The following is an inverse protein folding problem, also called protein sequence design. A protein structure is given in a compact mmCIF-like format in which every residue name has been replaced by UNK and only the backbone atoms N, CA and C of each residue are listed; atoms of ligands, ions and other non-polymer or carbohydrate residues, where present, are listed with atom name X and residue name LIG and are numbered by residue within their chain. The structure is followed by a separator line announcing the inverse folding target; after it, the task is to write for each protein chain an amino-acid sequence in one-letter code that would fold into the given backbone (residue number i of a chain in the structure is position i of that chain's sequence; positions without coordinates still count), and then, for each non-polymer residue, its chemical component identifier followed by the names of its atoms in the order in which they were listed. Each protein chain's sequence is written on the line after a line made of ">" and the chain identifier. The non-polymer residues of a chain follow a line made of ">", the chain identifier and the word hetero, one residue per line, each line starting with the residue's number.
data_IF_939133812619
#
_entry.id   IF_939133812619
#
_cell.length_a   1.000
_cell.length_b   1.000
_cell.length_c   1.000
_cell.angle_alpha   90.00
_cell.angle_beta   90.00
_cell.angle_gamma   90.00
#
_symmetry.space_group_name_H-M   'P 1'
#
loop_
_entity.id
_entity.type
_entity.pdbx_description
1 polymer ?
#
# COMPACT_ATOMS: atom_id res chain seq x y z
N UNK A 1 1.13 -1.57 -2.06
CA UNK A 1 2.26 -0.95 -2.84
C UNK A 1 2.06 -0.31 -3.76
N UNK A 2 1.82 -1.06 -5.17
CA UNK A 2 1.92 -0.34 -6.70
C UNK A 2 0.53 0.71 -6.75
N UNK A 3 -0.71 0.55 -5.89
CA UNK A 3 -1.47 1.66 -5.36
C UNK A 3 -1.28 2.48 -5.32
N UNK A 4 -0.48 2.53 -4.04
CA UNK A 4 0.03 3.56 -3.52
C UNK A 4 0.69 4.49 -4.27
N UNK A 5 1.94 4.00 -5.05
CA UNK A 5 2.41 4.60 -6.40
C UNK A 5 1.74 5.47 -7.32
N UNK A 6 1.11 4.50 -7.25
CA UNK A 6 0.12 4.93 -8.63
C UNK A 6 -0.24 6.22 -8.20
N UNK A 7 -1.17 6.15 -7.15
CA UNK A 7 -1.63 7.68 -6.60
C UNK A 7 -0.82 8.68 -6.48
N UNK A 8 0.52 9.02 -6.40
CA UNK A 8 1.16 9.36 -5.57
C UNK A 8 1.86 10.24 -7.22
N UNK A 9 1.43 9.50 -8.36
CA UNK A 9 2.27 9.58 -9.90
C UNK A 9 0.82 10.49 -10.06
N UNK A 10 0.07 10.15 -9.79
CA UNK A 10 -1.64 10.92 -10.22
C UNK A 10 -1.49 12.22 -9.72
N UNK A 11 -0.91 12.16 -7.99
CA UNK A 11 -0.39 13.49 -7.47
C UNK A 11 0.38 14.79 -8.07
N UNK A 12 1.19 13.87 -8.58
CA UNK A 12 2.27 14.54 -9.29
C UNK A 12 2.10 15.25 -10.69
N UNK A 13 1.91 14.10 -11.20
CA UNK A 13 1.54 14.79 -12.60
C UNK A 13 0.09 16.32 -12.54
N UNK A 14 -1.08 15.84 -11.83
CA UNK A 14 -1.52 17.24 -11.58
C UNK A 14 -0.90 18.12 -10.82
N UNK A 15 0.02 18.03 -10.14
CA UNK A 15 0.82 19.19 -9.40
C UNK A 15 1.45 19.87 -10.67
N UNK A 16 2.25 19.10 -11.63
CA UNK A 16 2.57 19.59 -12.75
C UNK A 16 1.58 20.02 -13.87
N UNK A 17 0.39 19.55 -14.21
CA UNK A 17 -0.45 20.33 -14.80
C UNK A 17 -0.89 21.98 -14.17
N UNK A 18 -0.58 21.89 -12.60
CA UNK A 18 -1.34 22.99 -11.95
C UNK A 18 -0.19 24.33 -12.85
N UNK A 19 1.02 23.45 -12.39
CA UNK A 19 2.15 24.76 -13.20
C UNK A 19 2.03 25.45 -14.24
N UNK A 20 1.33 24.21 -15.45
CA UNK A 20 1.37 24.64 -16.95
C UNK A 20 0.43 25.76 -16.79
N UNK A 21 -1.03 25.49 -16.18
CA UNK A 21 -2.14 26.12 -16.08
C UNK A 21 -1.58 27.23 -15.46
N UNK A 22 -0.83 27.39 -14.45
CA UNK A 22 -0.21 28.98 -13.97
C UNK A 22 0.61 29.93 -14.99
N UNK A 23 1.11 29.25 -15.51
CA UNK A 23 1.85 29.69 -16.87
C UNK A 23 1.05 30.28 -17.62
N UNK A 24 0.29 29.13 -18.31
CA UNK A 24 -1.03 29.98 -18.99
C UNK A 24 -2.11 31.26 -18.69
N UNK A 25 -2.52 30.33 -17.44
CA UNK A 25 -2.80 32.23 -17.07
C UNK A 25 -1.91 33.21 -16.89
N UNK A 26 -0.49 33.45 -16.50
CA UNK A 26 0.22 34.40 -16.22
C UNK A 26 0.67 34.93 -17.96
N UNK A 27 -0.10 34.03 -19.11
CA UNK A 27 0.64 34.49 -20.87
C UNK A 27 -0.48 35.07 -20.99
N UNK A 28 -1.99 35.06 -20.21
CA UNK A 28 -3.43 35.53 -21.05
C UNK A 28 -3.61 36.85 -19.83
N UNK A 29 -3.33 36.37 -18.45
CA UNK A 29 -3.33 38.13 -17.88
C UNK A 29 -2.70 39.25 -18.62
N UNK A 30 -1.07 39.03 -19.14
CA UNK A 30 0.10 39.63 -20.02
C UNK A 30 -0.32 40.24 -21.57
N UNK A 31 -1.49 38.92 -21.82
CA UNK A 31 -1.77 39.14 -23.43
C UNK A 31 -1.87 40.67 -23.66
N UNK A 32 -2.35 41.00 -25.32
CA UNK A 32 -2.98 42.02 -25.79
C UNK A 32 -4.20 42.19 -26.00
N UNK A 33 -5.17 41.05 -25.58
CA UNK A 33 -6.28 41.00 -25.67
C UNK A 33 -6.74 41.36 -24.01
N UNK A 34 -7.16 42.42 -24.01
CA UNK A 34 -7.32 43.02 -22.63
C UNK A 34 -8.63 42.44 -22.08
N UNK A 35 -9.67 41.68 -22.90
CA UNK A 35 -10.94 41.60 -22.14
C UNK A 35 -10.00 40.17 -21.52
N UNK A 36 -9.29 38.93 -22.69
CA UNK A 36 -9.07 37.93 -21.79
C UNK A 36 -8.05 38.20 -20.40
N UNK A 37 -7.41 39.27 -20.36
CA UNK A 37 -6.66 39.49 -19.63
C UNK A 37 -7.44 39.67 -18.59
N UNK A 38 -8.92 40.66 -18.49
CA UNK A 38 -9.26 41.32 -17.34
C UNK A 38 -9.72 39.97 -16.70
N UNK A 39 -10.42 38.47 -17.57
CA UNK A 39 -10.73 37.41 -17.06
C UNK A 39 -9.51 36.30 -16.69
N UNK A 40 -8.62 36.52 -16.85
CA UNK A 40 -7.26 35.66 -16.69
C UNK A 40 -7.19 36.15 -15.02
N UNK A 41 -6.81 37.39 -14.54
CA UNK A 41 -6.70 37.46 -13.48
C UNK A 41 -7.03 37.12 -12.41
N UNK A 42 -8.36 37.02 -12.12
CA UNK A 42 -9.02 36.18 -10.91
C UNK A 42 -8.67 35.13 -10.93
N UNK A 43 -8.39 33.93 -11.85
CA UNK A 43 -8.24 32.80 -11.63
C UNK A 43 -6.62 32.54 -11.17
N UNK A 44 -5.80 33.63 -12.03
CA UNK A 44 -4.32 33.82 -11.73
C UNK A 44 -4.10 34.89 -9.83
N UNK A 45 -4.83 34.79 -9.40
CA UNK A 45 -5.08 35.51 -8.44
C UNK A 45 -5.27 34.48 -7.13
N UNK A 46 -5.91 33.22 -7.80
CA UNK A 46 -6.67 31.95 -6.82
C UNK A 46 -5.53 30.71 -6.79
N UNK A 47 -4.74 30.58 -8.05
CA UNK A 47 -4.29 29.36 -8.35
C UNK A 47 -3.03 28.99 -7.39
N UNK A 48 -2.49 30.21 -7.02
CA UNK A 48 -1.46 29.58 -6.38
C UNK A 48 -1.64 29.07 -5.13
N UNK A 49 -2.99 29.19 -4.75
CA UNK A 49 -3.42 28.28 -3.27
C UNK A 49 -3.37 26.50 -3.60
N UNK A 50 -4.60 26.42 -4.74
CA UNK A 50 -4.76 25.40 -5.12
C UNK A 50 -2.90 24.42 -5.76
N UNK A 51 -2.24 25.44 -6.14
CA UNK A 51 -1.04 24.53 -5.91
C UNK A 51 0.01 24.34 -4.90
N UNK A 52 -0.34 25.28 -4.17
CA UNK A 52 0.39 25.28 -2.38
C UNK A 52 -0.43 23.72 -1.96
N UNK A 53 -1.67 23.60 -2.08
CA UNK A 53 -2.16 23.14 -1.24
C UNK A 53 -1.86 21.34 -2.12
N UNK A 54 -2.33 21.40 -3.56
CA UNK A 54 -1.58 20.08 -3.80
C UNK A 54 0.03 19.87 -3.99
N UNK A 55 1.20 20.29 -4.03
CA UNK A 55 2.33 20.43 -3.45
C UNK A 55 2.52 20.02 -1.82
N UNK A 56 1.96 20.77 -0.59
CA UNK A 56 2.17 19.81 0.06
C UNK A 56 1.39 18.67 -0.11
N UNK A 57 0.41 18.04 -0.61
CA UNK A 57 -0.29 17.02 -0.23
C UNK A 57 0.94 16.04 -1.14
N UNK A 58 1.14 16.00 -2.63
CA UNK A 58 2.32 15.29 -3.30
C UNK A 58 4.12 15.23 -1.89
N UNK A 59 4.10 16.33 -1.20
CA UNK A 59 5.31 16.35 -0.26
C UNK A 59 4.69 14.89 0.92
N UNK A 60 3.87 15.45 1.16
CA UNK A 60 3.34 13.93 2.72
C UNK A 60 2.60 12.72 1.71
N UNK A 61 2.46 12.70 0.58
CA UNK A 61 2.35 11.51 -0.02
C UNK A 61 4.39 10.70 -0.43
N UNK A 62 4.85 11.73 -0.64
CA UNK A 62 6.18 11.01 -0.82
C UNK A 62 6.83 10.40 0.88
N UNK A 63 6.56 11.68 1.44
CA UNK A 63 7.16 10.94 2.94
C UNK A 63 6.73 9.90 3.44
N UNK A 64 5.32 9.44 3.45
CA UNK A 64 4.41 8.75 4.03
C UNK A 64 5.35 7.09 3.13
N UNK A 65 4.75 7.44 1.85
CA UNK A 65 5.16 6.02 1.11
C UNK A 65 7.03 5.97 1.36
N UNK A 66 7.62 6.63 1.70
CA UNK A 66 9.43 6.03 2.02
C UNK A 66 9.59 5.82 3.14
N UNK A 67 8.59 6.07 4.36
CA UNK A 67 8.08 5.76 5.43
C UNK A 67 7.84 4.19 5.52
N UNK A 68 6.57 3.86 4.75
CA UNK A 68 5.76 2.35 4.98
C UNK A 68 5.67 1.68 3.86
N UNK A 69 5.83 2.35 3.00
CA UNK A 69 5.65 1.47 2.05
C UNK A 69 6.48 -0.30 1.71
N UNK A 70 7.58 -0.27 2.65
CA UNK A 70 8.48 -1.40 2.96
C UNK A 70 7.70 -2.17 3.59
N UNK A 71 6.93 -2.27 4.56
CA UNK A 71 6.54 -2.70 6.29
C UNK A 71 5.97 -3.86 5.20
N UNK A 72 4.29 -3.17 4.67
CA UNK A 72 3.57 -4.43 3.98
C UNK A 72 4.46 -5.21 3.00
N UNK A 73 5.32 -4.70 2.25
CA UNK A 73 6.12 -5.84 1.33
C UNK A 73 7.05 -6.64 1.77
N UNK A 74 7.49 -6.36 3.24
CA UNK A 74 8.60 -7.08 3.74
C UNK A 74 7.36 -8.03 4.39
N UNK A 75 6.07 -8.01 5.34
CA UNK A 75 5.42 -9.10 6.23
C UNK A 75 4.77 -9.70 4.79
N UNK A 76 4.39 -8.89 4.00
CA UNK A 76 3.62 -10.46 2.43
C UNK A 76 5.07 -11.17 2.32
N UNK A 77 6.69 -10.91 2.20
CA UNK A 77 7.72 -11.59 2.40
C UNK A 77 7.60 -12.75 2.83
N UNK A 78 7.78 -12.17 4.68
CA UNK A 78 7.37 -12.80 5.96
C UNK A 78 6.35 -14.29 5.92
N UNK A 79 5.15 -14.11 5.50
CA UNK A 79 3.82 -14.11 5.71
C UNK A 79 4.24 -15.75 4.30
N UNK A 80 4.74 -15.25 2.77
CA UNK A 80 5.07 -16.47 2.17
C UNK A 80 6.22 -17.70 2.68
N UNK A 81 6.82 -17.00 3.12
CA UNK A 81 8.16 -17.41 3.88
C UNK A 81 7.23 -19.18 5.17
N UNK A 82 6.33 -18.35 5.97
CA UNK A 82 5.78 -19.39 6.51
C UNK A 82 4.87 -20.26 6.13
N UNK A 83 4.20 -19.63 4.81
CA UNK A 83 3.51 -21.06 4.43
C UNK A 83 3.88 -21.49 3.48
N UNK A 84 5.47 -21.44 3.13
CA UNK A 84 6.04 -22.48 2.41
C UNK A 84 6.56 -23.38 3.65
N UNK A 85 7.00 -22.85 5.19
CA UNK A 85 7.13 -23.67 6.56
C UNK A 85 6.17 -24.77 6.61
N UNK A 86 4.63 -24.15 6.03
CA UNK A 86 4.02 -24.62 6.81
C UNK A 86 3.23 -26.11 5.48
N UNK A 87 4.05 -26.30 4.70
CA UNK A 87 4.11 -26.85 2.99
C UNK A 87 5.28 -27.98 3.51
N UNK A 88 5.75 -27.96 4.71
CA UNK A 88 7.45 -28.81 4.54
C UNK A 88 7.63 -29.37 6.08
N UNK A 89 7.67 -30.52 6.04
CA UNK A 89 7.92 -31.47 7.60
C UNK A 89 9.29 -31.13 7.45
N UNK A 90 10.15 -31.14 8.58
CA UNK A 90 11.61 -30.91 9.01
C UNK A 90 11.50 -32.64 9.59
N UNK A 91 12.47 -33.25 9.03
CA UNK A 91 12.90 -35.03 9.79
C UNK A 91 14.09 -34.69 10.29
N UNK A 92 14.40 -35.42 11.56
CA UNK A 92 15.42 -36.07 11.94
C UNK A 92 15.41 -37.51 12.67
N UNK A 93 16.17 -38.71 12.39
CA UNK A 93 16.10 -39.73 12.42
C UNK A 93 17.45 -40.37 13.27
N UNK A 94 16.80 -40.41 14.62
CA UNK A 94 18.45 -41.17 15.39
C UNK A 94 18.21 -42.45 15.44
N UNK A 95 19.05 -43.48 15.21
CA UNK A 95 19.45 -44.49 15.14
C UNK A 95 20.94 -44.82 16.58
N UNK A 96 19.99 -46.10 17.41
CA UNK A 96 21.05 -45.81 18.40
C UNK A 96 22.27 -46.97 17.91
N UNK A 97 23.36 -46.31 18.83
CA UNK A 97 24.80 -47.08 18.20
C UNK A 97 25.35 -47.67 19.47
N UNK A 98 26.57 -48.17 19.63
CA UNK A 98 26.88 -49.32 20.34
C UNK A 98 26.25 -50.67 21.23
N UNK A 99 26.89 -51.15 22.00
CA UNK A 99 26.31 -52.26 22.34
C UNK A 99 25.31 -52.07 23.55
N UNK A 100 24.85 -50.94 24.28
CA UNK A 100 23.80 -50.53 25.08
C UNK A 100 22.88 -49.59 24.80
N UNK A 101 22.17 -49.45 22.92
CA UNK A 101 21.90 -48.78 22.45
C UNK A 101 21.27 -47.01 22.90
N UNK A 102 22.23 -46.85 22.91
CA UNK A 102 22.69 -44.89 23.48
C UNK A 102 22.67 -44.34 21.84
N UNK A 103 22.03 -43.26 22.44
CA UNK A 103 22.25 -41.93 20.98
C UNK A 103 23.20 -41.55 21.54
N UNK A 104 24.01 -41.33 20.37
CA UNK A 104 25.35 -40.03 20.70
C UNK A 104 25.72 -39.16 19.10
N UNK A 105 26.47 -38.66 19.29
CA UNK A 105 26.72 -37.89 17.88
C UNK A 105 26.79 -38.63 16.35
N UNK A 106 26.70 -39.84 16.49
CA UNK A 106 26.83 -40.45 15.22
C UNK A 106 25.42 -41.19 15.03
N UNK A 107 24.64 -41.17 16.37
CA UNK A 107 23.02 -41.72 15.92
C UNK A 107 22.29 -41.15 14.98
N UNK A 108 22.50 -39.59 14.13
CA UNK A 108 22.21 -39.35 13.42
C UNK A 108 22.18 -40.10 11.82
N UNK A 109 21.41 -40.35 11.55
CA UNK A 109 21.57 -41.00 10.45
C UNK A 109 20.65 -40.56 9.26
N UNK A 110 19.61 -39.69 9.39
CA UNK A 110 19.81 -38.89 8.48
C UNK A 110 18.87 -37.37 9.24
N UNK A 111 19.17 -36.14 8.38
CA UNK A 111 18.15 -34.93 8.92
C UNK A 111 18.25 -34.33 7.40
N UNK A 112 17.14 -33.51 7.88
CA UNK A 112 16.00 -32.96 6.67
C UNK A 112 15.49 -31.43 6.81
N UNK A 113 16.02 -30.49 6.77
CA UNK A 113 15.21 -29.28 7.39
C UNK A 113 14.47 -28.29 6.06
N UNK A 114 13.27 -28.61 5.93
CA UNK A 114 12.25 -27.88 4.78
C UNK A 114 13.09 -28.78 3.69
N UNK A 115 12.43 -28.18 2.60
CA UNK A 115 13.47 -28.08 1.17
C UNK A 115 13.16 -26.54 0.50
N UNK A 116 14.25 -26.48 -0.43
CA UNK A 116 14.55 -25.15 -0.88
C UNK A 116 13.24 -24.83 -1.62
N UNK A 117 12.23 -23.69 -1.36
CA UNK A 117 10.95 -23.68 -2.29
C UNK A 117 11.19 -22.15 -2.87
N UNK A 118 10.21 -21.79 -4.02
CA UNK A 118 10.62 -20.93 -5.06
C UNK A 118 10.01 -19.65 -3.58
N UNK A 119 10.53 -18.30 -3.97
CA UNK A 119 9.98 -17.33 -2.93
C UNK A 119 8.55 -16.95 -2.92
N UNK A 120 7.87 -17.46 -4.43
CA UNK A 120 6.46 -17.34 -4.09
C UNK A 120 5.52 -18.44 -3.63
N UNK A 121 4.09 -18.28 -2.85
CA UNK A 121 3.43 -19.59 -2.47
C UNK A 121 2.86 -19.93 -3.27
N UNK A 122 2.55 -21.22 -4.41
CA UNK A 122 1.28 -21.19 -5.27
C UNK A 122 0.18 -20.71 -4.76
N UNK A 123 -0.48 -20.31 -5.62
CA UNK A 123 -1.84 -19.71 -5.43
C UNK A 123 -2.29 -20.91 -5.92
N UNK A 124 -3.14 -21.41 -5.06
CA UNK A 124 -4.23 -22.70 -4.69
C UNK A 124 -5.36 -22.50 -5.46
N UNK A 125 -6.07 -21.36 -5.44
CA UNK A 125 -7.09 -20.44 -5.41
C UNK A 125 -6.91 -19.42 -6.96
N UNK A 126 -7.24 -19.36 -8.04
CA UNK A 126 -7.57 -18.55 -9.20
C UNK A 126 -8.26 -17.60 -8.60
N UNK A 127 -8.80 -17.38 -7.81
CA UNK A 127 -10.19 -16.24 -7.67
C UNK A 127 -8.89 -15.33 -6.44
N UNK A 128 -8.08 -16.07 -5.88
CA UNK A 128 -7.60 -14.90 -5.20
C UNK A 128 -6.39 -14.24 -6.05
N UNK A 129 -6.16 -14.74 -7.27
CA UNK A 129 -5.39 -14.37 -8.36
C UNK A 129 -5.94 -12.90 -8.78
N UNK A 130 -7.33 -12.92 -8.91
CA UNK A 130 -8.25 -11.91 -9.60
C UNK A 130 -8.40 -11.17 -8.72
N UNK A 131 -8.51 -11.05 -7.01
CA UNK A 131 -8.44 -9.83 -5.96
C UNK A 131 -7.58 -8.89 -6.56
N UNK A 132 -7.93 -8.02 -6.40
CA UNK A 132 -7.40 -6.54 -7.11
C UNK A 132 -7.39 -5.81 -5.55
N UNK A 133 -6.16 -5.16 -5.29
CA UNK A 133 -6.13 -4.46 -3.75
C UNK A 133 -6.86 -2.88 -4.13
N UNK A 134 -8.84 -2.96 -3.50
CA UNK A 134 -9.37 -1.87 -3.12
C UNK A 134 -8.99 -0.95 -2.18
N UNK A 135 -7.63 0.40 -2.41
CA UNK A 135 -7.46 0.82 -1.40
C UNK A 135 -8.49 1.69 -0.66
N UNK A 136 -9.51 1.90 -1.80
CA UNK A 136 -10.94 3.12 -1.61
C UNK A 136 -11.61 1.49 -0.49
N UNK A 137 -12.00 0.66 0.13
CA UNK A 137 -12.73 0.00 0.71
C UNK A 137 -12.29 0.54 2.70
N UNK A 138 -13.35 0.80 3.05
CA UNK A 138 -13.48 1.44 4.37
C UNK A 138 -13.08 0.32 5.63
N UNK A 139 -13.85 -1.10 4.96
CA UNK A 139 -13.80 -2.48 5.80
C UNK A 139 -12.27 -2.59 6.83
N UNK A 140 -12.99 -3.07 7.48
CA UNK A 140 -11.55 -4.27 8.22
C UNK A 140 -10.66 -5.14 7.52
N UNK A 141 -11.92 -5.51 6.59
CA UNK A 141 -11.33 -7.00 5.55
C UNK A 141 -9.93 -6.37 4.97
N UNK A 142 -9.48 -5.78 4.70
CA UNK A 142 -8.56 -5.45 4.20
C UNK A 142 -6.95 -5.38 5.24
N UNK A 143 -7.06 -5.52 6.67
CA UNK A 143 -6.38 -5.73 7.55
C UNK A 143 -6.20 -7.25 7.05
N UNK A 144 -4.30 -7.70 7.67
CA UNK A 144 -4.11 -8.81 7.47
C UNK A 144 -3.98 -9.50 8.92
N UNK A 145 -4.94 -10.57 9.10
CA UNK A 145 -4.65 -11.28 10.40
C UNK A 145 -3.79 -11.72 10.82
N UNK A 146 -3.97 -11.64 12.61
CA UNK A 146 -2.71 -12.10 13.61
C UNK A 146 -2.71 -13.69 12.39
N UNK A 147 -1.85 -14.69 12.59
CA UNK A 147 -0.99 -15.93 12.41
C UNK A 147 -0.38 -16.21 13.88
N UNK A 148 -1.25 -17.66 14.07
CA UNK A 148 -0.65 -18.11 15.41
C UNK A 148 -0.18 -19.53 15.00
N UNK A 149 0.59 -20.06 14.17
CA UNK A 149 0.73 -21.64 13.84
C UNK A 149 1.34 -22.14 14.89
N UNK A 150 1.17 -23.16 14.68
CA UNK A 150 1.59 -24.35 15.39
C UNK A 150 2.73 -25.19 15.28
N UNK A 151 4.08 -25.26 16.39
CA UNK A 151 4.79 -25.95 15.88
C UNK A 151 4.33 -27.53 16.35
N UNK A 152 3.88 -28.44 15.54
CA UNK A 152 3.99 -30.11 16.12
C UNK A 152 4.88 -30.51 15.78
N UNK A 153 5.42 -31.28 16.61
CA UNK A 153 6.72 -32.35 16.76
C UNK A 153 5.93 -33.56 17.17
N UNK A 154 6.25 -34.61 16.16
CA UNK A 154 5.68 -35.67 15.87
C UNK A 154 6.65 -36.75 16.52
N UNK A 155 6.83 -37.41 17.51
CA UNK A 155 7.67 -38.34 18.16
C UNK A 155 7.62 -39.57 17.87
N UNK A 156 7.79 -40.50 16.45
CA UNK A 156 7.79 -42.30 16.38
C UNK A 156 9.15 -42.80 16.79
N UNK A 157 9.03 -43.70 17.52
CA UNK A 157 9.59 -45.01 17.80
C UNK A 157 10.02 -46.44 17.33
N UNK A 158 10.93 -46.80 17.47
CA UNK A 158 11.56 -48.32 17.31
C UNK A 158 12.30 -48.96 18.07
N UNK A 159 11.92 -50.05 19.05
CA UNK A 159 12.70 -50.45 19.58
C UNK A 159 14.09 -51.39 18.82
N UNK A 160 13.34 -52.27 17.68
CA UNK A 160 14.63 -53.60 17.56
C UNK A 160 14.39 -53.30 16.05
N UNK A 161 13.93 -52.67 15.22
CA UNK A 161 13.71 -52.58 13.44
C UNK A 161 12.56 -53.84 13.24
N UNK A 162 11.53 -53.90 13.59
CA UNK A 162 10.44 -54.89 13.57
C UNK A 162 9.04 -53.69 12.81
N UNK A 163 8.07 -54.05 12.47
CA UNK A 163 7.04 -53.87 12.06
C UNK A 163 6.41 -52.06 13.40
N UNK A 164 6.60 -52.77 14.29
CA UNK A 164 5.84 -52.18 15.59
C UNK A 164 6.34 -50.86 15.93
N UNK A 165 5.77 -49.82 16.09
CA UNK A 165 6.12 -48.71 16.56
C UNK A 165 5.74 -48.36 18.28
N UNK A 166 6.35 -48.94 19.13
CA UNK A 166 6.92 -48.91 20.50
C UNK A 166 8.01 -49.02 20.76
N UNK A 167 8.35 -47.87 22.19
CA UNK A 167 9.45 -48.12 22.85
C UNK A 167 9.12 -48.85 24.15
N UNK A 168 8.35 -49.46 24.90
CA UNK A 168 8.18 -50.33 26.13
C UNK A 168 9.24 -50.84 26.59
N UNK A 169 9.16 -50.17 27.56
CA UNK A 169 10.21 -51.46 28.78
C UNK A 169 11.53 -51.88 28.35
N UNK A 170 11.93 -52.59 26.74
CA UNK A 170 12.76 -53.12 26.33
C UNK A 170 14.07 -52.13 25.61
N UNK A 171 15.26 -52.00 26.01
CA UNK A 171 16.07 -51.63 25.59
C UNK A 171 16.48 -51.17 23.89
N UNK A 172 16.37 -50.01 23.81
CA UNK A 172 17.02 -49.94 21.97
C UNK A 172 17.93 -50.78 21.47
N UNK A 173 17.61 -51.58 20.25
CA UNK A 173 18.64 -52.56 19.69
C UNK A 173 19.75 -51.50 18.92
N UNK A 174 20.70 -51.97 18.97
CA UNK A 174 22.16 -51.49 18.30
C UNK A 174 21.86 -51.13 16.62
N UNK A 175 21.71 -50.24 16.28
CA UNK A 175 22.13 -50.27 14.65
C UNK A 175 20.06 -50.10 14.26
N UNK A 176 19.69 -50.76 15.03
CA UNK A 176 17.97 -51.26 14.16
C UNK A 176 16.63 -50.28 15.33
N UNK A 177 17.10 -49.49 16.58
CA UNK A 177 16.57 -49.37 17.25
C UNK A 177 16.45 -47.65 16.77
N UNK A 178 15.17 -46.85 16.78
CA UNK A 178 14.80 -45.73 16.24
C UNK A 178 13.92 -44.61 16.71
N UNK A 179 14.50 -43.65 16.82
CA UNK A 179 13.99 -42.55 17.07
C UNK A 179 13.47 -41.36 15.86
N UNK A 180 12.16 -40.67 15.27
CA UNK A 180 11.88 -40.09 14.09
C UNK A 180 10.78 -39.22 14.55
N UNK A 181 11.34 -37.86 14.41
CA UNK A 181 11.26 -36.81 14.84
C UNK A 181 10.54 -36.01 13.67
N UNK A 182 9.34 -35.72 13.69
CA UNK A 182 8.68 -34.94 12.45
C UNK A 182 8.37 -33.90 12.77
N UNK A 183 8.53 -32.07 12.27
CA UNK A 183 8.46 -30.99 12.90
C UNK A 183 7.73 -30.55 11.68
N UNK A 184 6.72 -30.40 12.29
CA UNK A 184 6.24 -28.96 11.15
C UNK A 184 5.46 -28.22 11.72
N UNK A 185 5.25 -26.75 10.50
CA UNK A 185 4.32 -25.43 11.29
C UNK A 185 3.13 -26.18 10.74
N UNK A 186 2.00 -25.68 11.48
CA UNK A 186 0.68 -25.73 10.97
C UNK A 186 -0.80 -25.02 12.04
N UNK A 187 -1.65 -24.78 11.02
CA UNK A 187 -2.57 -24.37 11.69
C UNK A 187 -4.19 -24.97 12.56
N UNK A 188 -3.65 -26.36 12.34
CA UNK A 188 -4.38 -26.98 12.14
C UNK A 188 -3.37 -28.40 13.32
N UNK A 189 -3.22 -28.45 13.92
CA UNK A 189 -2.51 -29.17 15.31
C UNK A 189 -2.76 -30.33 15.80
N UNK A 190 -2.42 -31.69 15.76
CA UNK A 190 -2.87 -33.00 16.36
C UNK A 190 -3.44 -32.97 17.73
N UNK A 191 -4.06 -33.02 18.92
CA UNK A 191 -3.83 -33.06 20.21
C UNK A 191 -2.39 -33.64 20.26
N UNK A 192 -1.65 -32.89 21.53
CA UNK A 192 -0.91 -33.92 22.32
C UNK A 192 -1.32 -34.86 23.03
N UNK A 193 -0.14 -35.43 22.91
CA UNK A 193 0.41 -36.79 23.61
C UNK A 193 1.31 -36.99 24.29
N UNK A 194 1.52 -37.22 25.36
CA UNK A 194 2.56 -37.43 26.23
C UNK A 194 3.44 -38.76 26.36
N UNK A 195 4.56 -38.66 26.51
CA UNK A 195 5.31 -40.03 25.94
C UNK A 195 4.42 -41.29 26.98
N UNK A 196 4.49 -41.05 28.29
CA UNK A 196 3.68 -41.97 29.52
C UNK A 196 2.31 -42.53 28.97
N UNK A 197 1.57 -41.71 27.91
CA UNK A 197 0.05 -42.31 27.17
C UNK A 197 0.55 -43.36 25.52
N UNK A 198 1.55 -42.56 25.33
CA UNK A 198 2.18 -43.27 23.92
C UNK A 198 2.78 -44.72 23.82
N UNK A 199 3.70 -44.32 24.90
CA UNK A 199 4.02 -45.73 24.83
C UNK A 199 3.95 -46.43 26.33
N UNK A 200 2.68 -46.30 26.87
CA UNK A 200 2.09 -46.55 28.38
C UNK A 200 1.85 -48.44 28.23
N UNK A 201 2.39 -49.10 27.14
CA UNK A 201 1.96 -50.51 27.09
C UNK A 201 2.56 -51.12 25.52
N UNK A 202 3.18 -52.31 25.28
CA UNK A 202 3.56 -52.98 24.37
C UNK A 202 2.32 -53.08 23.33
N UNK A 203 0.95 -52.81 23.14
CA UNK A 203 0.02 -52.65 22.36
C UNK A 203 -0.46 -51.63 21.72
N UNK A 204 0.52 -50.32 22.61
CA UNK A 204 0.18 -48.96 22.08
C UNK A 204 0.97 -48.31 21.29
N UNK A 205 0.72 -48.74 20.03
CA UNK A 205 1.71 -47.95 18.87
C UNK A 205 1.42 -46.38 18.55
N UNK A 206 1.39 -45.06 19.32
CA UNK A 206 0.79 -44.20 19.37
C UNK A 206 2.30 -43.52 19.23
N UNK A 207 1.88 -42.23 18.77
CA UNK A 207 3.11 -41.46 18.55
C UNK A 207 3.04 -40.44 19.33
N UNK A 208 4.06 -39.78 20.13
CA UNK A 208 4.47 -38.71 20.79
C UNK A 208 4.04 -38.01 20.38
N UNK A 209 3.42 -36.75 20.83
CA UNK A 209 2.84 -35.16 20.18
C UNK A 209 3.11 -34.39 20.70
N UNK A 210 4.21 -32.94 20.55
CA UNK A 210 4.48 -31.98 21.21
C UNK A 210 3.74 -30.94 20.45
N UNK A 211 2.67 -29.87 21.14
CA UNK A 211 2.25 -28.87 19.78
C UNK A 211 3.01 -27.81 21.02
N UNK A 212 3.21 -26.77 20.22
CA UNK A 212 3.64 -25.51 20.67
C UNK A 212 2.84 -24.14 20.12
N UNK A 213 2.26 -23.29 20.35
CA UNK A 213 2.01 -22.09 19.46
C UNK A 213 3.20 -21.13 19.63
N UNK A 214 2.88 -20.43 18.39
CA UNK A 214 4.26 -19.50 18.04
C UNK A 214 3.86 -18.42 17.31
N UNK A 215 3.67 -17.41 17.88
CA UNK A 215 3.71 -15.91 17.64
C UNK A 215 4.83 -15.14 16.20
N UNK A 216 5.18 -15.81 15.42
CA UNK A 216 6.40 -16.03 14.72
C UNK A 216 6.09 -14.58 14.09
N UNK A 217 5.32 -13.98 13.50
CA UNK A 217 5.18 -12.64 13.10
C UNK A 217 4.24 -11.25 13.50
N UNK A 218 3.41 -11.81 14.65
CA UNK A 218 2.47 -10.68 15.52
C UNK A 218 2.91 -9.34 15.14
N UNK A 219 4.28 -9.08 15.51
CA UNK A 219 4.72 -7.51 15.38
C UNK A 219 4.80 -6.73 13.84
N UNK A 220 4.99 -7.82 12.89
CA UNK A 220 5.16 -7.59 11.13
C UNK A 220 3.57 -7.25 11.28
N UNK A 221 2.97 -7.90 11.49
CA UNK A 221 1.77 -7.96 11.44
C UNK A 221 0.80 -6.46 11.56
N UNK A 222 1.07 -6.73 12.72
CA UNK A 222 0.38 -5.34 13.34
C UNK A 222 1.21 -3.61 12.87
N UNK A 223 2.38 -3.95 12.45
CA UNK A 223 3.35 -2.83 11.84
C UNK A 223 2.43 -2.94 10.61
N UNK A 224 2.33 -4.14 9.43
CA UNK A 224 2.10 -4.00 8.41
C UNK A 224 0.73 -2.98 8.28
N UNK A 225 -0.37 -3.47 9.31
CA UNK A 225 -1.57 -2.79 9.23
C UNK A 225 -1.94 -1.57 9.46
N UNK A 226 -0.92 -1.13 10.21
CA UNK A 226 -0.78 0.27 10.11
C UNK A 226 0.06 0.67 9.67
N UNK A 227 0.79 0.40 9.12
CA UNK A 227 1.24 0.97 7.34
C UNK A 227 0.68 1.48 6.61
N UNK A 228 -0.32 0.30 6.52
CA UNK A 228 -1.48 0.29 5.25
C UNK A 228 -2.67 1.08 5.51
N UNK A 229 -2.89 1.16 6.95
CA UNK A 229 -3.61 2.05 7.31
C UNK A 229 -3.34 3.91 6.99
N UNK A 230 -2.31 3.95 7.31
CA UNK A 230 -1.44 5.63 7.56
C UNK A 230 -1.57 5.62 5.76
N UNK A 231 -0.96 4.90 5.07
CA UNK A 231 -0.92 5.34 3.47
C UNK A 231 -2.49 5.26 2.89
N UNK A 232 -3.80 4.20 3.51
CA UNK A 232 -4.85 4.76 2.92
C UNK A 232 -5.58 5.83 3.34
N UNK A 233 -5.32 6.24 4.67
CA UNK A 233 -5.97 7.98 5.45
C UNK A 233 -5.46 8.52 4.17
N UNK A 234 -4.17 9.08 3.96
CA UNK A 234 -3.80 9.93 2.77
C UNK A 234 -4.28 9.95 1.54
N UNK A 235 -4.30 8.63 0.98
CA UNK A 235 -3.83 8.51 -1.03
C UNK A 235 -5.90 8.57 -0.86
N UNK A 236 -6.98 8.31 0.07
CA UNK A 236 -7.71 8.21 -0.25
C UNK A 236 -9.10 9.55 0.34
N UNK A 237 -8.20 9.98 1.31
CA UNK A 237 -9.24 11.49 1.77
C UNK A 237 -8.98 12.68 1.37
N UNK A 238 -7.17 12.49 0.31
CA UNK A 238 -7.04 14.25 -0.02
C UNK A 238 -6.57 13.94 -1.47
N UNK A 239 -7.32 14.35 -2.53
CA UNK A 239 -6.31 14.92 -3.61
C UNK A 239 -6.15 15.89 -4.07
N UNK A 240 -5.07 16.60 -4.58
CA UNK A 240 -4.40 17.48 -5.82
C UNK A 240 -6.05 17.65 -6.99
N UNK A 241 -6.42 18.72 -7.12
CA UNK A 241 -7.10 19.39 -8.04
C UNK A 241 -6.91 18.77 -9.21
N UNK A 242 -8.22 18.74 -10.07
CA UNK A 242 -8.13 18.43 -11.47
C UNK A 242 -7.26 19.44 -12.00
N UNK A 243 -6.57 19.10 -13.50
CA UNK A 243 -5.53 19.30 -13.87
C UNK A 243 -5.61 20.71 -14.76
N UNK A 244 -7.82 20.80 -14.80
CA UNK A 244 -7.60 22.51 -15.67
C UNK A 244 -8.79 22.69 -14.72
N UNK A 245 -8.44 23.70 -13.58
CA UNK A 245 -9.64 23.88 -12.17
C UNK A 245 -10.86 24.22 -12.99
N UNK A 246 -11.85 24.18 -12.35
CA UNK A 246 -13.01 24.95 -13.19
C UNK A 246 -13.75 26.21 -11.94
N UNK A 247 -14.67 27.03 -12.26
CA UNK A 247 -15.17 28.00 -11.48
C UNK A 247 -15.37 27.75 -10.43
N UNK A 248 -15.39 26.58 -9.85
CA UNK A 248 -16.19 26.44 -8.27
C UNK A 248 -14.88 26.02 -7.88
N UNK A 249 -13.61 25.41 -8.37
CA UNK A 249 -12.29 25.50 -7.38
C UNK A 249 -11.89 27.18 -6.96
N UNK A 250 -12.52 27.86 -7.55
CA UNK A 250 -11.86 29.31 -7.34
C UNK A 250 -12.61 30.16 -6.41
N UNK A 251 -14.31 30.07 -6.98
CA UNK A 251 -15.44 31.09 -6.43
C UNK A 251 -15.29 31.02 -5.09
N UNK A 252 -14.83 29.87 -4.13
CA UNK A 252 -14.52 29.70 -2.90
C UNK A 252 -13.25 31.09 -2.42
N UNK A 253 -12.50 30.50 -3.19
CA UNK A 253 -11.38 31.67 -2.52
C UNK A 253 -11.75 33.18 -2.75
N UNK A 254 -11.24 33.46 -1.72
CA UNK A 254 -11.38 35.44 -1.49
C UNK A 254 -10.50 36.30 -2.57
N UNK A 255 -9.16 35.89 -2.50
CA UNK A 255 -8.79 36.09 -4.07
C UNK A 255 -9.11 35.96 -4.98
N UNK A 256 -10.10 35.16 -5.48
CA UNK A 256 -10.83 34.79 -6.48
C UNK A 256 -11.76 36.08 -7.06
N UNK A 257 -12.36 36.30 -6.20
CA UNK A 257 -13.62 37.19 -5.95
C UNK A 257 -13.10 38.48 -5.80
N UNK A 258 -12.12 38.95 -4.81
CA UNK A 258 -11.33 40.30 -4.52
C UNK A 258 -10.85 40.73 -6.16
N UNK A 259 -10.57 39.79 -6.75
CA UNK A 259 -9.69 40.08 -7.83
C UNK A 259 -11.12 40.58 -9.12
N UNK A 260 -11.93 39.55 -9.18
CA UNK A 260 -13.37 39.90 -10.49
C UNK A 260 -13.66 41.64 -9.57
N UNK A 261 -13.64 41.98 -8.29
CA UNK A 261 -13.91 43.54 -8.10
C UNK A 261 -13.22 44.56 -8.39
N UNK A 262 -12.09 43.75 -8.41
CA UNK A 262 -10.85 45.03 -9.06
C UNK A 262 -10.83 45.10 -10.51
N UNK A 263 -11.20 44.10 -11.40
CA UNK A 263 -11.08 44.04 -12.58
C UNK A 263 -12.11 44.06 -13.73
N UNK A 264 -12.71 42.91 -13.29
CA UNK A 264 -14.42 43.16 -14.28
C UNK A 264 -15.56 44.13 -13.32
N UNK A 265 -15.26 44.07 -12.07
CA UNK A 265 -16.38 45.22 -11.67
C UNK A 265 -15.57 46.81 -12.32
N UNK A 266 -14.29 46.74 -11.71
CA UNK A 266 -13.79 48.08 -11.96
C UNK A 266 -13.22 48.91 -10.81
N UNK A 267 -13.53 48.38 -9.32
CA UNK A 267 -13.03 48.99 -8.58
C UNK A 267 -11.44 48.36 -7.89
N UNK A 268 -10.52 49.09 -8.99
CA UNK A 268 -9.11 48.33 -8.90
C UNK A 268 -8.55 48.86 -7.12
N UNK A 269 -9.15 49.59 -6.63
CA UNK A 269 -8.18 49.24 -5.00
C UNK A 269 -9.18 48.74 -4.18
N UNK A 270 -10.78 47.98 -4.29
CA UNK A 270 -11.09 47.58 -3.17
C UNK A 270 -10.25 45.87 -2.43
N UNK A 271 -10.71 45.90 -1.42
CA UNK A 271 -10.13 44.73 -0.81
C UNK A 271 -11.28 43.92 -0.20
N UNK A 272 -12.48 44.31 -0.80
CA UNK A 272 -13.80 43.42 -0.19
C UNK A 272 -13.72 42.23 -1.16
N UNK A 273 -14.59 41.58 -0.56
CA UNK A 273 -15.10 40.07 -1.67
C UNK A 273 -16.62 40.07 -2.14
N UNK A 274 -17.22 41.01 -1.95
CA UNK A 274 -18.39 41.37 -2.20
C UNK A 274 -18.96 42.41 -2.36
N UNK A 275 -19.72 43.04 -3.13
CA UNK A 275 -19.96 44.27 -3.88
C UNK A 275 -21.54 44.76 -3.25
N UNK A 276 -21.62 46.40 -3.30
CA UNK A 276 -22.99 47.05 -2.83
C UNK A 276 -23.45 48.12 -4.45
N UNK A 277 -24.50 47.74 -4.77
CA UNK A 277 -25.25 45.92 -4.91
C UNK A 277 -24.44 44.89 -5.04
N UNK A 278 -25.21 43.56 -4.10
CA UNK A 278 -24.46 42.57 -4.60
C UNK A 278 -24.82 42.14 -5.92
N UNK A 279 -25.57 42.49 -6.65
CA UNK A 279 -26.00 42.03 -7.99
C UNK A 279 -24.75 42.51 -8.83
N UNK A 280 -24.26 43.71 -8.60
CA UNK A 280 -22.88 44.05 -9.27
C UNK A 280 -21.91 42.74 -9.75
N UNK A 281 -21.73 41.90 -8.54
CA UNK A 281 -20.86 40.90 -8.33
C UNK A 281 -21.10 39.68 -9.50
N UNK A 282 -22.02 39.45 -8.84
CA UNK A 282 -22.96 38.18 -10.26
C UNK A 282 -23.17 38.96 -11.37
N UNK A 283 -23.62 40.09 -12.19
CA UNK A 283 -23.47 40.61 -13.32
C UNK A 283 -22.04 40.56 -13.96
N UNK A 284 -21.02 40.73 -13.31
CA UNK A 284 -19.54 40.38 -13.77
C UNK A 284 -19.56 39.42 -13.63
N UNK A 285 -19.70 38.46 -13.16
CA UNK A 285 -19.43 37.20 -13.47
C UNK A 285 -19.93 36.41 -14.43
N UNK A 286 -21.58 36.77 -14.62
CA UNK A 286 -21.92 36.57 -15.60
C UNK A 286 -21.94 36.47 -16.84
N UNK A 287 -21.21 37.99 -16.97
CA UNK A 287 -20.89 38.62 -18.07
C UNK A 287 -19.23 37.93 -18.88
N UNK A 288 -18.69 37.67 -17.87
CA UNK A 288 -17.36 37.00 -17.78
C UNK A 288 -16.97 35.65 -18.51
N UNK A 289 -18.02 34.75 -17.52
CA UNK A 289 -17.68 33.58 -17.48
C UNK A 289 -19.21 32.65 -17.60
N UNK A 290 -20.52 33.52 -17.95
CA UNK A 290 -21.39 32.49 -18.26
C UNK A 290 -22.27 32.66 -16.68
N UNK A 291 -23.72 32.11 -16.36
CA UNK A 291 -24.91 32.13 -15.63
C UNK A 291 -23.87 31.15 -14.38
N UNK A 292 -23.56 32.09 -13.34
CA UNK A 292 -22.83 30.98 -11.82
C UNK A 292 -21.30 30.34 -12.15
N UNK A 293 -20.60 30.86 -14.06
CA UNK A 293 -19.69 30.20 -14.30
C UNK A 293 -19.31 29.31 -15.31
N UNK A 294 -20.94 28.98 -15.83
CA UNK A 294 -20.93 28.04 -16.60
C UNK A 294 -20.49 27.80 -18.05
N UNK A 295 -19.77 29.14 -18.35
CA UNK A 295 -18.73 29.34 -19.51
C UNK A 295 -17.40 29.80 -19.54
N UNK A 296 -16.84 29.16 -18.02
CA UNK A 296 -15.86 29.73 -17.77
C UNK A 296 -15.05 29.01 -18.31
N UNK A 297 -15.00 27.55 -19.00
CA UNK A 297 -13.98 26.98 -19.82
C UNK A 297 -13.76 27.64 -20.82
N UNK A 298 -15.13 27.92 -21.78
CA UNK A 298 -15.16 28.00 -22.64
C UNK A 298 -14.58 30.08 -22.92
N UNK A 299 -14.89 31.12 -21.98
CA UNK A 299 -14.24 31.97 -21.87
C UNK A 299 -13.16 32.36 -21.92
N UNK A 300 -12.21 31.59 -21.10
CA UNK A 300 -11.21 31.29 -20.25
C UNK A 300 -10.56 30.88 -21.20
N UNK A 301 -10.51 29.40 -20.15
CA UNK A 301 -9.65 27.93 -20.80
C UNK A 301 -9.18 27.77 -22.38
N UNK A 302 -10.52 27.45 -23.11
CA UNK A 302 -10.60 27.66 -24.32
C UNK A 302 -10.05 28.95 -25.25
N UNK A 303 -9.54 29.80 -24.88
CA UNK A 303 -9.47 31.24 -25.36
C UNK A 303 -7.78 30.78 -24.97
N UNK A 304 -7.08 30.53 -24.03
CA UNK A 304 -6.20 30.44 -23.54
C UNK A 304 -5.45 29.64 -24.43
N UNK A 305 -6.08 28.32 -24.29
CA UNK A 305 -5.07 27.33 -24.87
C UNK A 305 -5.19 27.93 -27.07
N UNK A 306 -6.05 28.49 -27.22
CA UNK A 306 -5.68 29.46 -28.71
C UNK A 306 -4.61 30.54 -28.87
N UNK A 307 -3.93 30.66 -27.30
CA UNK A 307 -2.95 31.83 -27.67
C UNK A 307 -1.97 31.53 -28.60
N UNK A 308 -0.83 31.56 -29.62
CA UNK A 308 0.07 31.60 -29.61
C UNK A 308 1.10 32.75 -29.28
N UNK A 309 1.39 32.31 -28.00
CA UNK A 309 2.42 33.86 -27.31
C UNK A 309 3.72 33.38 -27.97
N UNK A 310 4.62 34.60 -28.19
CA UNK A 310 5.98 34.87 -29.03
C UNK A 310 7.02 34.63 -27.58
N UNK A 311 7.66 34.46 -27.85
CA UNK A 311 8.94 34.43 -26.97
C UNK A 311 10.44 34.78 -27.96
N UNK A 312 11.31 36.05 -27.27
CA UNK A 312 12.48 35.94 -28.10
C UNK A 312 13.65 35.09 -27.98
N UNK A 313 13.85 34.10 -28.76
CA UNK A 313 15.40 33.63 -29.12
C UNK A 313 16.39 34.16 -29.52
N UNK A 314 16.93 35.09 -28.56
CA UNK A 314 18.03 36.24 -29.72
C UNK A 314 17.57 37.04 -30.63
N UNK A 315 17.84 36.41 -31.71
CA UNK A 315 17.55 37.38 -32.80
C UNK A 315 16.15 36.79 -33.42
N UNK A 316 15.37 36.04 -33.09
CA UNK A 316 14.24 35.19 -33.67
C UNK A 316 13.42 35.58 -32.58
N UNK A 317 11.91 35.77 -33.09
CA UNK A 317 10.55 35.01 -31.97
C UNK A 317 9.86 34.09 -32.46
N UNK A 318 10.03 32.98 -31.70
CA UNK A 318 9.67 31.84 -31.19
C UNK A 318 7.88 31.15 -30.97
N UNK A 319 7.22 30.45 -31.24
CA UNK A 319 6.21 29.90 -30.68
C UNK A 319 6.54 29.71 -29.56
N UNK A 320 5.73 29.98 -28.02
CA UNK A 320 5.76 29.05 -26.90
C UNK A 320 5.13 28.03 -26.81
N UNK A 321 5.11 26.98 -26.72
CA UNK A 321 4.65 25.66 -26.78
C UNK A 321 4.10 25.53 -24.95
N UNK A 322 3.35 25.95 -24.58
CA UNK A 322 3.01 25.84 -23.14
C UNK A 322 1.73 24.41 -23.14
#
# INVERSE_FOLDING_TARGET
>A
VRFYHRKQAEAESKLQALAIQTLKLITAATSKDKELAAKAFPALAAIGKLYENCASLVQAGRSLIAQHVNTPAATARALAMLGQLEADDGELVLVAKGASGRFSATSVSGNGIGRKHSETCPNTNPEDSKATFDGTNTSNAISIPDLEPTTETTIACKHDGGSDANCVNTAMRQDTGKLWFTNKLTSKPQKAVAANTAWADDGNHRKVIITHKSKILAKNISDANEANKLLREHFTSSQCADALPTFEDFAGEATFTRQIIRTLVGDATSEETETKPESKLAAAIEAAYGKSGEKFKQNLWDKIDKLKPKINSGKSTEDLNL
#
